data_IF_077324643650
#
_entry.id   IF_077324643650
#
_cell.length_a   1.000
_cell.length_b   1.000
_cell.length_c   1.000
_cell.angle_alpha   90.00
_cell.angle_beta   90.00
_cell.angle_gamma   90.00
#
_symmetry.space_group_name_H-M   'P 1'
#
loop_
_entity.id
_entity.type
_entity.pdbx_description
1 polymer ?
#
# COMPACT_ATOMS: atom_id res chain seq x y z
N UNK A 1 -2.04 -4.20 -13.11
CA UNK A 1 -2.30 -2.99 -13.87
C UNK A 1 -3.64 -2.77 -14.44
N UNK A 2 -4.06 -3.17 -13.15
CA UNK A 2 -5.62 -3.04 -13.21
C UNK A 2 -6.55 -2.57 -11.83
N UNK A 3 -6.48 -3.07 -10.66
CA UNK A 3 -7.27 -2.73 -9.70
C UNK A 3 -6.59 -1.31 -8.57
N UNK A 4 -5.72 -1.06 -9.05
CA UNK A 4 -5.59 0.89 -8.00
C UNK A 4 -6.05 1.57 -9.06
N UNK A 5 -6.17 1.25 -10.38
CA UNK A 5 -7.36 2.36 -11.47
C UNK A 5 -8.65 2.90 -10.55
N UNK A 6 -9.43 2.14 -9.94
CA UNK A 6 -11.01 2.38 -9.43
C UNK A 6 -11.41 2.60 -8.14
N UNK A 7 -10.46 3.09 -7.61
CA UNK A 7 -10.53 3.86 -6.50
C UNK A 7 -10.21 4.64 -5.49
N UNK A 8 -8.97 4.76 -6.59
CA UNK A 8 -7.84 6.05 -5.63
C UNK A 8 -6.86 6.66 -7.16
N UNK A 9 -6.69 7.96 -6.95
CA UNK A 9 -6.36 8.79 -8.31
C UNK A 9 -4.91 8.40 -8.76
N UNK A 10 -4.50 8.22 -10.08
CA UNK A 10 -3.34 7.08 -10.51
C UNK A 10 -2.28 7.87 -10.75
N UNK A 11 -1.12 8.28 -9.82
CA UNK A 11 0.15 8.37 -9.29
C UNK A 11 0.67 8.06 -8.32
N UNK A 12 1.58 7.16 -8.43
CA UNK A 12 2.69 6.85 -7.15
C UNK A 12 3.49 7.79 -6.56
N UNK A 13 3.59 9.22 -7.33
CA UNK A 13 4.08 10.51 -7.17
C UNK A 13 2.85 11.06 -6.38
N UNK A 14 1.68 10.87 -5.80
CA UNK A 14 1.17 11.50 -5.27
C UNK A 14 0.87 10.94 -3.79
N UNK A 15 1.42 9.81 -3.55
CA UNK A 15 1.30 9.03 -2.03
C UNK A 15 2.99 8.67 -1.81
N UNK A 16 3.54 8.55 -0.92
CA UNK A 16 5.03 8.37 -0.46
C UNK A 16 5.09 7.43 0.50
N UNK A 17 5.65 5.99 0.47
CA UNK A 17 5.73 4.95 1.32
C UNK A 17 6.37 4.41 1.96
N UNK A 18 7.20 4.26 2.99
CA UNK A 18 8.01 4.25 3.74
C UNK A 18 8.15 2.41 4.64
N UNK A 19 8.36 1.85 4.60
CA UNK A 19 8.41 0.53 5.52
C UNK A 19 9.89 0.71 6.41
N UNK A 20 9.45 0.48 7.66
CA UNK A 20 10.62 0.13 8.69
C UNK A 20 10.32 -1.36 9.05
N UNK A 21 11.02 -2.06 9.05
CA UNK A 21 11.07 -3.55 9.68
C UNK A 21 10.72 -3.41 11.54
N UNK A 22 11.51 -2.44 11.70
CA UNK A 22 11.51 -2.25 13.11
C UNK A 22 11.60 -1.20 13.50
N UNK A 23 10.66 -0.55 14.05
CA UNK A 23 10.88 1.36 13.86
C UNK A 23 10.87 1.09 15.99
N UNK A 24 11.71 2.10 16.48
CA UNK A 24 11.70 2.00 18.17
C UNK A 24 10.53 2.88 18.91
N UNK A 25 10.04 3.92 18.50
CA UNK A 25 9.05 4.49 18.44
C UNK A 25 7.54 3.40 19.04
N UNK A 26 7.80 2.70 18.02
CA UNK A 26 6.42 1.79 18.06
C UNK A 26 6.28 0.60 18.47
N UNK A 27 8.09 -0.31 18.93
CA UNK A 27 8.05 -1.50 18.93
C UNK A 27 8.08 -3.05 17.66
N UNK A 28 7.76 -1.91 16.70
CA UNK A 28 7.19 -3.06 15.70
C UNK A 28 7.22 -2.37 14.21
N UNK A 29 7.54 -3.70 13.69
CA UNK A 29 7.34 -3.08 12.00
C UNK A 29 6.14 -2.47 11.50
N UNK A 30 6.33 -1.35 11.20
CA UNK A 30 5.82 -0.12 11.00
C UNK A 30 5.91 0.28 9.53
N UNK A 31 4.51 0.38 8.50
CA UNK A 31 4.21 1.18 7.51
C UNK A 31 3.67 2.46 7.29
N UNK A 32 4.74 3.48 6.76
CA UNK A 32 3.89 4.99 7.02
C UNK A 32 3.88 4.92 5.92
N UNK A 33 2.25 5.65 5.67
CA UNK A 33 1.71 6.36 4.30
C UNK A 33 1.80 7.43 4.08
N UNK A 34 2.01 8.50 3.76
CA UNK A 34 1.34 10.10 4.01
C UNK A 34 1.73 10.57 2.27
N UNK A 35 0.56 11.67 2.32
CA UNK A 35 0.53 12.41 0.93
C UNK A 35 1.41 13.00 0.03
N UNK A 36 1.85 12.92 -1.07
CA UNK A 36 2.96 13.32 -1.32
C UNK A 36 2.65 14.99 -2.06
N UNK A 37 1.63 15.35 -1.33
CA UNK A 37 1.60 17.09 -1.64
C UNK A 37 1.63 17.50 0.14
N UNK A 38 2.30 18.82 -0.10
CA UNK A 38 2.09 19.74 0.85
C UNK A 38 0.50 20.05 1.49
N UNK A 39 0.45 20.08 2.54
CA UNK A 39 -1.14 20.04 2.92
C UNK A 39 -1.48 19.07 2.46
N UNK A 40 -1.61 18.45 2.53
CA UNK A 40 -2.30 16.73 1.94
C UNK A 40 -3.89 16.65 1.25
N UNK A 41 -3.84 16.11 0.75
CA UNK A 41 -4.67 15.99 -0.34
C UNK A 41 -6.09 15.03 -0.17
N UNK A 42 -5.72 14.50 1.09
CA UNK A 42 -6.79 13.60 1.39
C UNK A 42 -6.57 12.07 1.04
N UNK A 43 -5.68 12.17 0.58
CA UNK A 43 -5.56 10.42 0.43
C UNK A 43 -5.27 9.37 1.41
N UNK A 44 -4.24 9.81 2.19
CA UNK A 44 -3.97 8.61 3.48
C UNK A 44 -5.31 8.44 4.40
N UNK A 45 -6.29 9.61 4.62
CA UNK A 45 -7.48 9.39 5.22
C UNK A 45 -8.30 8.86 4.64
N UNK A 46 -8.50 8.56 3.28
CA UNK A 46 -9.43 7.58 2.69
C UNK A 46 -8.66 6.51 2.60
N UNK A 47 -7.38 6.09 2.45
CA UNK A 47 -6.50 5.00 2.46
C UNK A 47 -6.79 4.14 3.69
N UNK A 48 -6.37 4.99 4.82
CA UNK A 48 -6.71 4.37 6.53
C UNK A 48 -8.19 4.27 6.71
N UNK A 49 -9.19 4.87 6.36
CA UNK A 49 -10.78 4.56 6.18
C UNK A 49 -11.05 2.58 5.42
N UNK A 50 -9.78 2.95 4.35
CA UNK A 50 -10.24 1.84 3.69
C UNK A 50 -8.92 0.76 3.72
N UNK A 51 -8.44 0.47 4.93
CA UNK A 51 -7.26 0.14 5.20
C UNK A 51 -7.43 -1.69 5.11
N UNK A 52 -8.50 -1.92 5.79
CA UNK A 52 -9.10 -3.24 5.44
C UNK A 52 -8.91 -4.03 4.52
N UNK A 53 -10.25 -3.37 3.63
CA UNK A 53 -10.58 -3.33 2.60
C UNK A 53 -9.47 -3.91 1.48
N UNK A 54 -8.00 -2.76 1.62
CA UNK A 54 -6.96 -3.17 0.78
C UNK A 54 -6.11 -4.33 1.32
N UNK A 55 -6.06 -4.73 2.62
CA UNK A 55 -5.37 -5.88 3.28
C UNK A 55 -5.96 -7.07 2.41
N UNK A 56 -7.13 -7.06 2.76
CA UNK A 56 -7.99 -8.69 2.11
C UNK A 56 -7.30 -9.17 0.59
N UNK A 57 -7.24 -7.76 -0.32
CA UNK A 57 -7.38 -7.81 -1.70
C UNK A 57 -6.22 -8.16 -1.88
N UNK A 58 -5.30 -7.80 -0.70
CA UNK A 58 -3.47 -7.98 -0.91
C UNK A 58 -3.13 -9.38 -0.29
N UNK A 59 -4.24 -9.82 0.33
CA UNK A 59 -4.13 -11.37 0.79
C UNK A 59 -4.67 -12.01 -0.05
N UNK A 60 -5.71 -11.62 -0.71
CA UNK A 60 -6.57 -12.40 -2.00
C UNK A 60 -5.46 -12.78 -3.21
N UNK A 61 -4.39 -11.72 -3.60
CA UNK A 61 -3.26 -11.58 -4.37
C UNK A 61 -2.46 -12.41 -4.24
N UNK A 62 -1.72 -12.38 -3.29
CA UNK A 62 -0.31 -13.24 -2.63
C UNK A 62 -0.78 -14.34 -2.59
N UNK A 63 -2.40 -15.00 -1.68
CA UNK A 63 -2.66 -16.23 -1.81
C UNK A 63 -3.05 -17.22 -2.90
N UNK A 64 -4.29 -16.40 -4.00
CA UNK A 64 -4.28 -16.81 -5.33
C UNK A 64 -2.88 -16.91 -6.59
N UNK A 65 -1.58 -16.52 -5.96
CA UNK A 65 -0.28 -16.70 -7.10
C UNK A 65 0.57 -17.31 -6.98
N UNK A 66 0.45 -18.62 -7.42
CA UNK A 66 1.72 -19.37 -8.12
C UNK A 66 3.05 -19.58 -7.51
N UNK A 67 3.56 -18.33 -6.73
CA UNK A 67 4.78 -18.41 -6.76
C UNK A 67 5.19 -18.88 -5.49
N UNK A 68 6.22 -18.85 -5.18
CA UNK A 68 7.18 -19.66 -3.68
C UNK A 68 7.65 -18.07 -3.39
N UNK A 69 8.40 -17.86 -3.84
CA UNK A 69 9.22 -17.03 -3.42
C UNK A 69 8.74 -14.80 -3.87
N UNK A 70 7.94 -15.11 -4.40
CA UNK A 70 6.84 -13.97 -4.54
C UNK A 70 7.52 -13.41 -5.94
N UNK A 71 6.56 -12.52 -7.10
CA UNK A 71 6.78 -12.45 -8.28
C UNK A 71 6.51 -10.69 -8.76
N UNK A 72 7.19 -10.49 -9.31
CA UNK A 72 6.61 -8.61 -9.95
C UNK A 72 5.05 -8.20 -9.94
N UNK A 73 4.52 -9.74 -10.26
CA UNK A 73 2.82 -9.28 -9.89
C UNK A 73 2.12 -9.38 -9.17
N UNK A 74 2.55 -9.71 -8.18
CA UNK A 74 2.11 -10.14 -6.47
C UNK A 74 2.83 -9.07 -5.69
N UNK A 75 3.99 -8.97 -5.66
CA UNK A 75 4.85 -8.16 -4.08
C UNK A 75 5.18 -7.13 -4.84
N UNK A 76 5.56 -6.36 -6.04
CA UNK A 76 5.61 -5.18 -6.97
C UNK A 76 4.46 -4.93 -7.62
N UNK A 77 4.33 -3.56 -7.20
CA UNK A 77 3.41 -2.74 -8.49
C UNK A 77 3.97 -1.96 -9.51
N UNK A 78 3.83 -2.56 -10.90
CA UNK A 78 4.65 -1.58 -11.76
C UNK A 78 4.44 -0.18 -11.73
#
# INVERSE_FOLDING_TARGET
MIWLSSFFCPSLRDSAIISYPRHDQTGKSTIFIYDGYAGGIGLCEKGFAATEELLAQTEKIVTECNCDLGCPTCVHSP
#
